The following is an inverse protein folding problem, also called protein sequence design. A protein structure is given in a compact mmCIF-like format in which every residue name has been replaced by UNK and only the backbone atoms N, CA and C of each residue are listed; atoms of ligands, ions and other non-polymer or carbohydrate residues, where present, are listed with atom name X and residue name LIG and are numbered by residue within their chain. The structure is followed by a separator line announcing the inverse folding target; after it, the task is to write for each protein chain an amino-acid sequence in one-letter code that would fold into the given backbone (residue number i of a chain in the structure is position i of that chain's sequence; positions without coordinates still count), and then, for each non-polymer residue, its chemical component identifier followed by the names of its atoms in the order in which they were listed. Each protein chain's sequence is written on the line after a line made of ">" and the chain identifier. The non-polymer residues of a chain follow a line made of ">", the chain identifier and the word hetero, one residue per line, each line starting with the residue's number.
data_IF_757568649840
#
_entry.id   IF_757568649840
#
_cell.length_a   1.000
_cell.length_b   1.000
_cell.length_c   1.000
_cell.angle_alpha   90.00
_cell.angle_beta   90.00
_cell.angle_gamma   90.00
#
_symmetry.space_group_name_H-M   'P 1'
#
loop_
_entity.id
_entity.type
_entity.pdbx_description
1 polymer ?
#
# COMPACT_ATOMS: atom_id res chain seq x y z
N UNK A 1 -11.09 17.42 -20.46
CA UNK A 1 -11.19 17.57 -19.26
C UNK A 1 -12.51 16.75 -18.99
N UNK A 2 -12.66 15.99 -18.61
CA UNK A 2 -13.32 15.05 -18.51
C UNK A 2 -13.25 13.52 -17.48
N UNK A 3 -13.71 13.78 -15.97
CA UNK A 3 -14.59 13.53 -15.59
C UNK A 3 -14.71 11.87 -15.30
N UNK A 4 -13.36 11.46 -14.88
CA UNK A 4 -13.06 10.01 -14.03
C UNK A 4 -12.84 10.63 -12.94
N UNK A 5 -14.31 10.50 -11.80
CA UNK A 5 -13.90 10.86 -10.61
C UNK A 5 -12.88 9.84 -9.91
N UNK A 6 -11.84 10.67 -9.48
CA UNK A 6 -10.47 9.96 -9.00
C UNK A 6 -10.97 9.69 -7.64
N UNK A 7 -11.29 8.27 -6.97
CA UNK A 7 -11.12 8.14 -5.73
C UNK A 7 -9.86 9.16 -5.47
N UNK A 8 -10.25 9.88 -4.16
CA UNK A 8 -9.50 10.94 -3.79
C UNK A 8 -8.05 9.99 -3.61
N UNK A 9 -7.22 10.90 -4.28
CA UNK A 9 -5.37 10.88 -4.39
C UNK A 9 -4.55 9.90 -3.33
N UNK A 10 -5.19 10.08 -2.12
CA UNK A 10 -4.48 10.63 -1.11
C UNK A 10 -5.33 8.74 -0.05
N UNK A 11 -5.68 7.87 -0.38
CA UNK A 11 -5.79 6.77 0.19
C UNK A 11 -4.83 5.54 -0.04
N UNK A 12 -3.92 4.95 0.90
CA UNK A 12 -3.30 4.11 1.03
C UNK A 12 -3.71 3.18 1.78
N UNK A 13 -4.00 2.02 1.15
CA UNK A 13 -4.52 0.27 2.05
C UNK A 13 -2.94 -0.60 2.48
N UNK A 14 -3.36 -0.92 3.39
CA UNK A 14 -2.50 -1.80 3.97
C UNK A 14 -2.63 -3.45 3.98
N UNK A 15 -2.61 -4.09 3.52
CA UNK A 15 -2.82 -5.40 3.47
C UNK A 15 -1.94 -6.52 4.08
N UNK A 16 -2.31 -6.82 5.71
CA UNK A 16 -1.35 -7.93 6.35
C UNK A 16 -2.10 -9.65 6.11
N UNK A 17 -1.22 -9.72 5.54
CA UNK A 17 -1.60 -11.34 5.45
C UNK A 17 -0.62 -12.27 6.43
N UNK A 18 -1.72 -13.49 7.16
CA UNK A 18 -1.00 -13.86 7.99
C UNK A 18 0.07 -15.04 7.50
N UNK A 19 0.35 -15.18 6.27
CA UNK A 19 1.40 -16.17 5.56
C UNK A 19 2.22 -15.67 4.61
N UNK A 20 3.41 -15.84 4.53
CA UNK A 20 4.15 -14.90 3.20
C UNK A 20 3.60 -15.90 1.89
N UNK A 21 3.22 -16.67 1.70
CA UNK A 21 3.46 -16.93 0.83
C UNK A 21 1.82 -16.92 0.42
N UNK A 22 1.27 -16.41 0.82
CA UNK A 22 -0.28 -15.78 0.46
C UNK A 22 -0.10 -14.36 -0.18
N UNK A 23 1.16 -13.63 -0.13
CA UNK A 23 0.96 -12.35 -0.32
C UNK A 23 1.17 -11.93 -1.57
N UNK A 24 2.12 -13.06 -2.66
CA UNK A 24 2.13 -13.06 -4.01
C UNK A 24 0.72 -13.36 -4.97
N UNK A 25 0.34 -14.30 -4.31
CA UNK A 25 -0.99 -14.41 -4.78
C UNK A 25 -2.18 -13.59 -4.61
N UNK A 26 -2.57 -13.08 -3.14
CA UNK A 26 -3.01 -11.70 -3.17
C UNK A 26 -2.69 -10.41 -4.12
N UNK A 27 -1.57 -10.65 -4.10
CA UNK A 27 -1.15 -9.35 -4.76
C UNK A 27 -1.37 -9.34 -6.18
N UNK A 28 -1.22 -10.71 -7.03
CA UNK A 28 -1.64 -10.67 -8.16
C UNK A 28 -3.25 -10.80 -8.50
N UNK A 29 -3.98 -11.06 -7.59
CA UNK A 29 -5.65 -11.31 -7.43
C UNK A 29 -5.84 -9.59 -7.35
N UNK A 30 -5.45 -8.60 -6.13
CA UNK A 30 -5.86 -7.69 -6.30
C UNK A 30 -4.90 -7.13 -7.91
N UNK A 31 -4.15 -6.94 -8.30
CA UNK A 31 -3.56 -6.54 -9.73
C UNK A 31 -4.87 -6.51 -10.34
N UNK A 32 -5.36 -8.00 -10.79
CA UNK A 32 -6.23 -8.51 -11.95
C UNK A 32 -7.61 -7.90 -11.37
N UNK A 33 -8.10 -7.50 -10.50
CA UNK A 33 -9.64 -6.93 -10.10
C UNK A 33 -9.44 -5.41 -10.32
N UNK A 34 -8.03 -4.93 -9.37
CA UNK A 34 -7.86 -3.47 -9.30
C UNK A 34 -7.35 -2.89 -11.12
N UNK A 35 -6.73 -3.58 -11.23
CA UNK A 35 -6.40 -2.85 -12.70
C UNK A 35 -7.37 -1.92 -13.69
N UNK A 36 -8.31 -2.67 -14.02
CA UNK A 36 -9.05 -1.50 -14.96
C UNK A 36 -9.54 -0.40 -14.24
N UNK A 37 -9.50 -0.39 -12.45
CA UNK A 37 -9.84 0.98 -11.91
C UNK A 37 -8.36 2.17 -11.36
N UNK A 38 -7.15 1.48 -12.62
CA UNK A 38 -6.04 2.39 -12.46
C UNK A 38 -5.25 1.98 -11.12
N UNK A 39 -5.63 1.08 -10.58
CA UNK A 39 -5.10 1.16 -9.17
C UNK A 39 -3.71 0.14 -9.00
N UNK A 40 -2.75 0.81 -8.36
CA UNK A 40 -1.32 0.08 -8.50
C UNK A 40 -1.03 -0.51 -7.15
N UNK A 41 -1.08 -1.64 -7.27
CA UNK A 41 -1.06 -2.50 -6.46
C UNK A 41 0.54 -3.09 -6.05
N UNK A 42 1.26 -3.34 -4.77
CA UNK A 42 2.41 -3.71 -5.03
C UNK A 42 2.34 -4.97 -3.70
N UNK A 43 3.56 -5.74 -3.72
CA UNK A 43 4.11 -6.48 -2.26
C UNK A 43 5.10 -6.17 -1.59
N UNK A 44 5.21 -6.16 -0.24
CA UNK A 44 6.05 -5.64 0.66
C UNK A 44 6.65 -6.62 1.34
N UNK A 45 7.48 -7.57 0.94
CA UNK A 45 8.05 -8.80 1.48
C UNK A 45 9.53 -8.71 2.12
N UNK A 46 9.86 -9.58 2.40
CA UNK A 46 11.09 -9.66 2.88
C UNK A 46 12.50 -9.46 2.05
N UNK A 47 12.28 -9.78 1.11
CA UNK A 47 13.11 -9.57 0.08
C UNK A 47 13.22 -8.43 -0.98
N UNK A 48 12.17 -7.90 -1.05
CA UNK A 48 11.74 -6.79 -2.19
C UNK A 48 11.51 -5.61 -0.82
N UNK A 49 12.55 -4.24 -1.45
CA UNK A 49 12.74 -2.80 -0.89
C UNK A 49 11.61 -2.06 -1.79
N UNK A 50 10.65 -1.38 -1.94
CA UNK A 50 10.57 -0.07 -2.41
C UNK A 50 10.95 0.70 -2.28
N UNK A 51 10.97 1.59 -3.57
CA UNK A 51 11.59 2.49 -3.35
C UNK A 51 10.24 3.82 -2.69
N UNK A 52 10.65 5.04 -2.18
CA UNK A 52 10.04 5.84 -1.89
C UNK A 52 9.14 6.87 -3.09
N UNK A 53 9.77 6.74 -4.41
CA UNK A 53 8.98 7.21 -5.55
C UNK A 53 7.85 5.81 -5.80
N UNK A 54 7.75 4.75 -5.49
CA UNK A 54 7.24 3.56 -5.58
C UNK A 54 6.19 3.59 -4.71
N UNK A 55 6.50 3.57 -3.44
CA UNK A 55 5.30 3.88 -2.24
C UNK A 55 4.23 5.24 -2.42
N UNK A 56 4.59 5.97 -3.23
CA UNK A 56 3.64 7.36 -3.70
C UNK A 56 3.18 6.86 -4.86
N UNK A 57 3.08 5.79 -5.71
CA UNK A 57 2.39 5.68 -6.90
C UNK A 57 1.88 4.41 -6.53
N UNK A 58 2.13 3.37 -5.32
CA UNK A 58 1.62 2.86 -4.87
C UNK A 58 0.16 2.85 -4.07
N UNK A 59 -1.17 2.46 -4.43
CA UNK A 59 -2.18 2.22 -3.72
C UNK A 59 -2.53 1.23 -2.41
N UNK A 60 -2.13 0.43 -2.97
CA UNK A 60 -2.56 -0.76 -2.02
C UNK A 60 -1.27 -1.90 -1.69
N UNK A 61 -0.77 -1.75 -0.53
CA UNK A 61 0.28 -2.81 -0.49
C UNK A 61 -0.05 -3.78 0.36
N UNK A 62 0.59 -5.17 -0.18
CA UNK A 62 0.27 -6.77 0.26
C UNK A 62 1.55 -6.94 1.18
N UNK A 63 1.31 -7.03 2.61
CA UNK A 63 3.19 -7.20 3.42
C UNK A 63 2.46 -8.46 4.46
N UNK A 64 3.68 -8.87 5.05
CA UNK A 64 3.56 -9.21 6.23
C UNK A 64 3.62 -8.91 7.41
N UNK A 65 2.59 -8.87 9.39
CA UNK A 65 3.16 -8.09 10.00
C UNK A 65 4.32 -7.98 10.24
N UNK A 66 5.00 -8.72 10.62
CA UNK A 66 6.63 -8.52 10.61
C UNK A 66 7.37 -7.56 9.43
N UNK A 67 7.47 -7.42 8.75
CA UNK A 67 7.45 -6.52 7.91
C UNK A 67 7.20 -5.41 7.59
N UNK A 68 5.53 -5.16 8.40
CA UNK A 68 5.13 -3.74 8.40
C UNK A 68 5.70 -3.25 9.44
N UNK A 69 6.11 -3.74 10.58
CA UNK A 69 5.83 -2.94 11.84
C UNK A 69 8.09 -2.43 11.30
N UNK A 70 8.64 -2.85 10.99
CA UNK A 70 9.86 -2.11 10.42
C UNK A 70 10.01 -1.30 9.51
N UNK A 71 9.38 -1.27 8.45
CA UNK A 71 8.73 0.19 7.34
C UNK A 71 8.06 0.92 8.37
N UNK A 72 7.20 0.58 9.10
CA UNK A 72 6.55 1.85 9.94
C UNK A 72 7.34 2.40 10.76
N UNK A 73 8.37 1.94 11.60
CA UNK A 73 9.72 2.42 12.68
C UNK A 73 10.40 3.34 11.60
N UNK A 74 10.94 2.79 10.52
CA UNK A 74 11.98 3.63 10.10
C UNK A 74 11.23 5.13 9.29
N UNK A 75 10.11 4.58 8.65
CA UNK A 75 9.42 5.52 8.04
C UNK A 75 9.19 7.09 9.26
N UNK A 76 9.19 7.27 10.34
CA UNK A 76 9.50 7.87 11.54
C UNK A 76 10.26 9.00 11.30
N UNK A 77 11.43 9.24 10.74
CA UNK A 77 12.51 9.85 10.46
C UNK A 77 12.82 10.29 9.05
N UNK A 78 11.79 11.06 8.22
CA UNK A 78 11.48 12.09 6.89
C UNK A 78 10.75 11.60 5.51
N UNK A 79 9.70 12.45 5.85
CA UNK A 79 9.00 12.67 4.46
C UNK A 79 7.87 11.99 3.46
N UNK A 80 7.69 10.45 4.39
CA UNK A 80 7.23 9.71 3.92
C UNK A 80 5.32 9.52 4.50
N UNK A 81 4.59 10.24 5.11
CA UNK A 81 3.60 9.98 5.99
C UNK A 81 2.50 8.64 5.26
N UNK A 82 2.62 7.50 6.16
CA UNK A 82 1.34 6.71 6.21
C UNK A 82 1.03 7.26 7.66
N UNK A 83 0.69 8.35 7.63
CA UNK A 83 -0.12 9.05 9.38
C UNK A 83 -1.53 8.01 8.93
N UNK A 84 -1.73 6.99 9.27
CA UNK A 84 -3.02 6.58 10.04
C UNK A 84 -3.85 7.92 11.13
N UNK A 85 -4.60 8.67 9.82
CA UNK A 85 -4.88 9.75 10.52
C UNK A 85 -6.09 9.22 11.53
N UNK A 86 -5.95 9.96 12.63
CA UNK A 86 -6.89 10.00 13.30
C UNK A 86 -7.85 9.99 13.10
N UNK A 87 -9.25 9.16 13.09
CA UNK A 87 -10.48 9.71 12.73
C UNK A 87 -11.03 10.94 13.67
N UNK A 88 -10.67 11.96 12.79
CA UNK A 88 -10.85 12.98 13.52
C UNK A 88 -12.69 13.27 13.77
N UNK A 89 -13.22 12.80 14.46
CA UNK A 89 -14.58 12.93 14.88
C UNK A 89 -14.93 14.40 14.83
N UNK A 90 -16.17 14.17 13.96
CA UNK A 90 -16.58 15.43 14.11
C UNK A 90 -17.62 15.55 15.67
#
# INVERSE_FOLDING_TARGET
>A
MDAAGGLGRDFKVVYMAPMKALVGEVSEKFQQRLGPLGVNVAEFTGDMNLTKKELEQVHVIVTVPEKWDVMTRNTACGGGQILVAPLRGR
#
